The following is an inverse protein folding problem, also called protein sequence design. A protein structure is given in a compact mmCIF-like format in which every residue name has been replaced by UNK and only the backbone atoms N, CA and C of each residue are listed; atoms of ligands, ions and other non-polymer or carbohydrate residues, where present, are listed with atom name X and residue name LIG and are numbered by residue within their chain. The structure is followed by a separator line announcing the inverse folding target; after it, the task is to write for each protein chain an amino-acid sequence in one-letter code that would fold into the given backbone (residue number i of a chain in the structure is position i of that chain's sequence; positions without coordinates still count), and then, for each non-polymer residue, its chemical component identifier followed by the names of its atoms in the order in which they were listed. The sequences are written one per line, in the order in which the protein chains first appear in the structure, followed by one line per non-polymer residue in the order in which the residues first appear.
data_IF_020457629354
#
_entry.id   IF_020457629354
#
_cell.length_a   1.000
_cell.length_b   1.000
_cell.length_c   1.000
_cell.angle_alpha   90.00
_cell.angle_beta   90.00
_cell.angle_gamma   90.00
#
_symmetry.space_group_name_H-M   'P 1'
#
loop_
_entity.id
_entity.type
_entity.pdbx_description
1 polymer ?
#
# COMPACT_ATOMS: atom_id res chain seq x y z
N UNK A 1 17.29 -25.70 -13.47
CA UNK A 1 16.56 -24.71 -12.83
C UNK A 1 15.64 -25.48 -12.39
N UNK A 2 15.31 -25.60 -11.24
CA UNK A 2 13.69 -26.83 -11.30
C UNK A 2 12.64 -25.69 -11.80
N UNK A 3 11.83 -26.26 -12.70
CA UNK A 3 10.30 -25.88 -12.98
C UNK A 3 9.60 -25.63 -11.69
N UNK A 4 8.66 -24.39 -11.85
CA UNK A 4 8.25 -23.65 -11.19
C UNK A 4 7.15 -24.64 -10.51
N UNK A 5 6.38 -25.79 -11.10
CA UNK A 5 5.58 -26.73 -10.56
C UNK A 5 6.18 -27.71 -9.72
N UNK A 6 7.57 -27.80 -9.93
CA UNK A 6 8.26 -29.21 -9.05
C UNK A 6 8.59 -27.96 -7.60
N UNK A 7 8.67 -26.74 -7.78
CA UNK A 7 9.04 -26.16 -6.33
C UNK A 7 7.74 -26.23 -5.85
N UNK A 8 6.43 -25.80 -6.64
CA UNK A 8 5.08 -25.87 -6.15
C UNK A 8 4.66 -26.91 -5.11
N UNK A 9 4.94 -28.05 -6.03
CA UNK A 9 5.06 -29.26 -5.12
C UNK A 9 5.75 -29.66 -3.73
N UNK A 10 6.91 -29.53 -3.97
CA UNK A 10 8.10 -29.92 -2.61
C UNK A 10 7.59 -28.80 -1.36
N UNK A 11 7.12 -27.35 -2.39
CA UNK A 11 6.74 -26.68 -1.27
C UNK A 11 5.30 -27.29 -0.10
N UNK A 12 4.66 -27.50 -1.26
CA UNK A 12 2.92 -28.15 -0.46
C UNK A 12 3.48 -29.65 0.43
N UNK A 13 4.34 -30.46 0.19
CA UNK A 13 4.89 -31.59 0.73
C UNK A 13 5.77 -31.07 1.99
N UNK A 14 6.26 -30.12 1.84
CA UNK A 14 6.74 -29.94 3.31
C UNK A 14 6.09 -29.02 4.29
N UNK A 15 5.00 -28.37 3.88
CA UNK A 15 4.09 -28.11 4.88
C UNK A 15 3.33 -29.29 5.46
N UNK A 16 2.89 -30.25 4.53
CA UNK A 16 1.88 -31.52 5.72
C UNK A 16 2.36 -31.83 6.14
N UNK A 17 4.33 -31.85 6.27
CA UNK A 17 4.99 -33.48 6.75
C UNK A 17 5.13 -32.74 8.52
N UNK A 18 4.83 -31.22 8.51
CA UNK A 18 5.06 -30.96 9.94
C UNK A 18 4.01 -30.89 11.02
N UNK A 19 4.26 -32.26 11.23
CA UNK A 19 2.73 -32.16 12.71
C UNK A 19 2.73 -31.83 13.59
N UNK A 20 2.95 -30.61 13.82
CA UNK A 20 2.60 -29.59 14.92
C UNK A 20 2.96 -28.45 14.86
N UNK A 21 2.04 -27.69 13.96
CA UNK A 21 2.20 -26.31 14.04
C UNK A 21 0.90 -25.93 14.43
N UNK A 22 0.72 -25.08 15.43
CA UNK A 22 -0.49 -24.36 16.10
C UNK A 22 -1.60 -23.76 14.29
N UNK A 23 -2.91 -23.35 14.09
CA UNK A 23 -3.71 -22.84 13.56
C UNK A 23 -3.07 -21.86 13.14
N UNK A 24 -2.30 -20.70 13.60
CA UNK A 24 -1.72 -19.26 13.81
C UNK A 24 -1.16 -19.21 12.58
N UNK A 25 0.22 -20.18 12.55
CA UNK A 25 1.35 -20.08 11.61
C UNK A 25 1.26 -20.66 10.45
N UNK A 26 -0.36 -21.57 10.23
CA UNK A 26 -0.45 -21.89 9.07
C UNK A 26 -1.02 -20.67 7.81
N UNK A 27 -2.11 -20.30 8.80
CA UNK A 27 -2.01 -18.62 8.02
C UNK A 27 -1.47 -17.84 7.39
N UNK A 28 -0.21 -17.38 8.65
CA UNK A 28 1.50 -16.74 8.04
C UNK A 28 2.16 -17.59 6.97
N UNK A 29 2.20 -18.54 6.92
CA UNK A 29 2.62 -19.27 5.98
C UNK A 29 2.05 -19.31 4.48
N UNK A 30 0.57 -19.39 4.72
CA UNK A 30 -0.40 -19.59 3.28
C UNK A 30 -0.68 -18.30 3.18
N UNK A 31 -0.19 -16.90 3.98
CA UNK A 31 -0.25 -15.55 3.14
C UNK A 31 1.11 -15.61 2.33
N UNK A 32 2.46 -16.42 2.69
CA UNK A 32 3.46 -15.99 2.02
C UNK A 32 3.59 -16.83 1.11
N UNK A 33 3.40 -18.14 0.97
CA UNK A 33 3.14 -19.11 -0.11
C UNK A 33 2.12 -18.21 -1.63
N UNK A 34 1.04 -17.79 -1.13
CA UNK A 34 0.48 -16.75 -2.13
C UNK A 34 1.05 -15.28 -3.06
N UNK A 35 1.45 -14.78 -1.57
CA UNK A 35 2.54 -14.05 -1.98
C UNK A 35 3.59 -14.29 -3.04
N UNK A 36 4.31 -15.08 -2.85
CA UNK A 36 5.35 -15.66 -3.54
C UNK A 36 5.01 -15.81 -5.22
N UNK A 37 3.74 -17.31 -5.31
CA UNK A 37 3.20 -17.33 -6.70
C UNK A 37 2.64 -16.27 -7.37
N UNK A 38 2.17 -15.52 -6.65
CA UNK A 38 1.85 -14.11 -7.46
C UNK A 38 3.01 -13.47 -8.26
N UNK A 39 3.71 -13.30 -7.25
CA UNK A 39 4.83 -12.70 -7.73
C UNK A 39 6.06 -12.95 -9.10
N UNK A 40 5.95 -14.42 -9.40
CA UNK A 40 6.69 -14.88 -9.85
C UNK A 40 6.14 -14.88 -11.85
N UNK A 41 4.92 -13.99 -11.71
CA UNK A 41 4.44 -14.64 -12.75
C UNK A 41 4.68 -13.00 -13.61
N UNK A 42 5.20 -11.80 -12.96
CA UNK A 42 5.27 -10.38 -13.84
C UNK A 42 6.39 -10.04 -13.89
N UNK A 43 7.62 -11.13 -14.08
CA UNK A 43 9.32 -11.16 -14.09
C UNK A 43 9.19 -11.27 -15.46
N UNK A 44 8.55 -11.40 -16.41
CA UNK A 44 8.87 -12.16 -18.29
C UNK A 44 8.64 -11.08 -18.97
N UNK A 45 8.78 -9.53 -18.95
CA UNK A 45 8.26 -8.75 -20.22
C UNK A 45 9.11 -7.55 -19.91
N UNK A 46 10.52 -7.56 -20.48
CA UNK A 46 11.39 -6.56 -21.17
C UNK A 46 12.95 -6.73 -20.82
N UNK A 47 13.56 -7.61 -22.34
CA UNK A 47 14.43 -7.56 -23.21
C UNK A 47 15.24 -6.79 -23.61
N UNK A 48 15.57 -5.92 -23.45
CA UNK A 48 16.29 -5.01 -24.00
C UNK A 48 17.32 -5.65 -25.54
N UNK A 49 17.14 -4.36 -26.55
CA UNK A 49 18.32 -4.76 -27.27
C UNK A 49 19.80 -4.34 -27.15
N UNK A 50 20.28 -4.55 -27.11
CA UNK A 50 22.05 -4.40 -27.47
C UNK A 50 22.37 -3.76 -28.81
N UNK A 51 23.25 -2.29 -28.71
CA UNK A 51 23.98 -2.15 -30.03
C UNK A 51 25.16 -1.77 -29.47
N UNK A 52 26.55 -1.93 -30.26
CA UNK A 52 27.87 -1.70 -29.62
C UNK A 52 28.26 -0.33 -30.54
N UNK A 53 28.73 0.31 -30.23
CA UNK A 53 29.91 0.07 -30.87
C UNK A 53 31.66 0.61 -30.37
N UNK A 54 32.40 -0.02 -31.07
CA UNK A 54 33.73 0.85 -31.30
C UNK A 54 35.04 1.03 -30.60
N UNK A 55 36.04 0.66 -30.24
CA UNK A 55 37.11 1.12 -29.93
C UNK A 55 37.95 1.85 -31.17
N UNK A 56 38.51 3.41 -30.20
CA UNK A 56 39.69 3.21 -31.13
C UNK A 56 40.62 4.30 -30.14
N UNK A 57 41.83 3.67 -30.14
CA UNK A 57 43.31 3.88 -29.85
C UNK A 57 43.27 5.25 -30.72
N UNK A 58 44.17 6.25 -29.66
CA UNK A 58 45.59 6.99 -30.23
C UNK A 58 45.60 7.77 -28.95
N UNK A 59 46.99 7.72 -28.72
CA UNK A 59 48.02 8.51 -27.93
C UNK A 59 48.04 10.46 -28.27
N UNK A 60 48.12 11.03 -26.82
CA UNK A 60 48.43 11.93 -26.42
C UNK A 60 48.89 12.27 -25.06
N UNK A 61 49.69 12.30 -24.35
CA UNK A 61 50.67 13.25 -23.32
C UNK A 61 50.49 14.67 -23.42
N UNK A 62 49.19 14.99 -22.70
CA UNK A 62 49.62 16.44 -22.02
C UNK A 62 48.29 17.11 -21.60
N UNK A 63 47.66 16.25 -21.07
CA UNK A 63 46.27 16.97 -20.21
C UNK A 63 45.43 16.47 -18.97
N UNK A 64 46.61 15.88 -18.69
CA UNK A 64 45.91 14.80 -17.05
C UNK A 64 45.53 15.56 -15.86
N UNK A 65 45.72 17.21 -15.79
CA UNK A 65 45.08 17.19 -14.73
C UNK A 65 43.91 18.44 -14.80
N UNK A 66 43.43 18.43 -15.93
CA UNK A 66 41.83 19.21 -16.55
C UNK A 66 40.81 18.04 -16.30
N UNK A 67 41.17 16.87 -17.34
CA UNK A 67 40.53 16.05 -17.02
C UNK A 67 40.14 15.47 -15.94
N UNK A 68 40.56 15.00 -15.03
CA UNK A 68 40.43 14.79 -14.15
C UNK A 68 39.51 15.91 -13.11
N UNK A 69 39.72 16.88 -12.83
CA UNK A 69 38.84 17.68 -12.26
C UNK A 69 37.30 17.73 -12.46
N UNK A 70 37.43 17.60 -13.96
CA UNK A 70 35.61 17.80 -14.98
C UNK A 70 35.23 16.59 -14.44
N UNK A 71 35.96 15.49 -14.54
CA UNK A 71 35.54 13.91 -14.24
C UNK A 71 34.76 13.77 -13.15
N UNK A 72 35.47 13.99 -11.81
CA UNK A 72 35.33 14.26 -10.57
C UNK A 72 33.78 15.20 -9.93
N UNK A 73 33.81 16.65 -10.69
CA UNK A 73 32.45 17.49 -11.27
C UNK A 73 31.30 16.89 -11.42
N UNK A 74 31.26 16.20 -12.30
CA UNK A 74 30.28 15.48 -13.12
C UNK A 74 30.25 14.11 -12.36
N UNK A 75 30.90 13.82 -11.10
CA UNK A 75 30.25 12.25 -10.38
C UNK A 75 29.77 12.78 -9.23
N UNK A 76 29.91 13.89 -8.77
CA UNK A 76 29.36 14.53 -8.15
C UNK A 76 27.99 15.28 -8.10
N UNK A 77 28.10 16.16 -9.05
CA UNK A 77 26.18 16.63 -9.71
C UNK A 77 25.51 15.34 -9.45
N UNK A 78 26.07 14.19 -11.04
CA UNK A 78 25.29 12.89 -10.59
C UNK A 78 24.34 12.29 -9.56
N UNK A 79 25.63 12.18 -8.29
CA UNK A 79 25.39 12.22 -7.11
C UNK A 79 24.30 12.79 -6.18
N UNK A 80 24.19 14.29 -6.17
CA UNK A 80 23.67 15.33 -6.21
C UNK A 80 22.22 15.24 -6.70
N UNK A 81 22.27 14.92 -7.71
CA UNK A 81 20.74 14.99 -8.51
C UNK A 81 20.46 13.70 -8.18
N UNK A 82 20.68 12.49 -8.24
CA UNK A 82 20.41 11.00 -7.30
C UNK A 82 19.89 11.74 -6.02
N UNK A 83 20.55 12.00 -5.21
CA UNK A 83 19.89 12.49 -3.71
C UNK A 83 18.37 12.98 -3.61
N UNK A 84 18.50 13.98 -4.39
CA UNK A 84 17.51 15.26 -5.07
C UNK A 84 16.22 14.04 -5.42
N UNK A 85 16.13 13.15 -5.85
CA UNK A 85 15.52 12.28 -6.51
C UNK A 85 15.02 11.59 -5.71
N UNK A 86 15.85 10.51 -4.68
CA UNK A 86 15.39 10.09 -3.75
C UNK A 86 14.71 10.85 -2.71
N UNK A 87 14.94 11.74 -1.95
CA UNK A 87 14.26 12.63 -0.97
C UNK A 87 12.82 13.44 -1.78
N UNK A 88 13.16 13.83 -3.07
CA UNK A 88 11.61 13.80 -3.72
C UNK A 88 10.75 12.74 -3.62
N UNK A 89 11.09 11.45 -4.19
CA UNK A 89 10.35 10.38 -4.11
C UNK A 89 9.88 9.88 -2.47
N UNK A 90 10.67 10.27 -1.40
CA UNK A 90 10.16 10.21 0.06
C UNK A 90 9.35 10.88 0.36
N UNK A 91 9.18 12.50 -0.02
CA UNK A 91 8.22 13.14 0.21
C UNK A 91 6.91 13.45 -0.53
N UNK A 92 7.35 12.64 -1.46
CA UNK A 92 6.08 12.41 -2.72
C UNK A 92 5.24 11.07 -2.17
N UNK A 93 5.94 10.05 -1.06
CA UNK A 93 4.88 9.03 -0.90
C UNK A 93 4.80 8.32 -2.15
N UNK A 94 5.31 8.12 -3.14
CA UNK A 94 5.03 7.02 -3.75
C UNK A 94 5.42 6.05 -4.40
N UNK A 95 5.05 5.06 -3.99
CA UNK A 95 5.38 3.52 -3.98
C UNK A 95 6.14 3.34 -5.19
N UNK A 96 5.99 3.33 -6.50
CA UNK A 96 6.11 3.47 -7.64
C UNK A 96 8.05 4.07 -7.68
N UNK A 97 7.39 5.18 -7.67
CA UNK A 97 9.30 6.20 -7.55
C UNK A 97 10.02 5.72 -6.60
N UNK A 98 9.24 5.42 -5.18
CA UNK A 98 10.16 4.95 -4.66
C UNK A 98 10.97 4.00 -4.40
N UNK A 99 10.10 2.98 -4.69
CA UNK A 99 10.92 1.34 -5.51
C UNK A 99 12.01 2.03 -6.19
N UNK A 100 12.02 2.47 -7.40
CA UNK A 100 12.58 2.72 -8.31
C UNK A 100 13.75 3.29 -7.67
N UNK A 101 13.80 4.41 -7.05
CA UNK A 101 14.68 5.51 -5.99
C UNK A 101 15.75 4.05 -5.58
N UNK A 102 15.27 3.59 -4.69
CA UNK A 102 15.75 2.56 -3.84
C UNK A 102 16.99 1.82 -4.25
N UNK A 103 15.93 0.82 -5.41
CA UNK A 103 17.45 -0.03 -6.19
C UNK A 103 18.06 0.87 -6.64
N UNK A 104 18.28 1.67 -7.67
CA UNK A 104 18.82 2.54 -8.14
C UNK A 104 20.08 2.82 -6.87
N UNK A 105 19.51 3.13 -5.65
CA UNK A 105 20.61 3.31 -4.90
C UNK A 105 21.36 2.39 -4.12
N UNK A 106 20.66 0.81 -4.11
CA UNK A 106 21.57 -0.39 -3.42
C UNK A 106 22.45 -0.61 -4.26
N UNK A 107 22.39 -0.33 -5.83
CA UNK A 107 23.34 -0.80 -7.14
C UNK A 107 24.85 -0.21 -6.53
N UNK A 108 25.00 0.97 -5.97
CA UNK A 108 25.67 1.91 -5.91
C UNK A 108 26.72 1.72 -4.61
N UNK A 109 28.12 1.98 -4.13
CA UNK A 109 28.80 2.41 -3.35
C UNK A 109 28.20 3.41 -2.11
N UNK A 110 27.44 2.49 -1.48
CA UNK A 110 26.47 3.59 -0.47
C UNK A 110 27.12 4.92 0.71
N UNK A 111 27.02 6.17 0.37
CA UNK A 111 27.64 6.70 1.58
C UNK A 111 26.88 6.30 2.79
N UNK A 112 27.92 6.41 3.90
CA UNK A 112 27.56 6.02 4.63
C UNK A 112 26.50 6.74 5.28
N UNK A 113 26.11 8.15 5.27
CA UNK A 113 25.44 9.00 5.24
C UNK A 113 23.72 8.99 5.42
N UNK A 114 23.67 7.69 3.90
CA UNK A 114 22.47 7.31 2.80
C UNK A 114 22.02 6.30 3.79
N UNK A 115 22.59 5.31 5.14
CA UNK A 115 22.02 4.44 5.15
C UNK A 115 20.64 4.07 6.26
N UNK A 116 20.52 4.93 7.13
CA UNK A 116 19.81 5.84 7.76
C UNK A 116 18.39 5.94 7.04
N UNK A 117 18.76 6.57 6.05
CA UNK A 117 17.50 7.30 5.24
C UNK A 117 17.29 5.96 4.36
N UNK A 118 18.23 5.17 4.06
CA UNK A 118 17.69 3.77 2.92
C UNK A 118 16.54 3.05 3.81
N UNK A 119 17.27 2.50 5.35
CA UNK A 119 16.28 1.87 6.30
C UNK A 119 14.86 2.64 6.49
N UNK A 120 15.01 3.93 6.95
CA UNK A 120 13.74 4.17 6.61
C UNK A 120 12.69 4.62 5.01
N UNK A 121 13.61 4.45 4.09
CA UNK A 121 12.83 4.72 2.59
C UNK A 121 12.11 3.07 2.31
N UNK A 122 13.04 1.83 3.12
CA UNK A 122 12.60 0.49 2.80
C UNK A 122 11.03 0.57 3.75
N UNK A 123 11.20 0.92 4.90
CA UNK A 123 10.32 1.23 6.05
C UNK A 123 9.16 1.18 5.19
N UNK A 124 9.06 2.74 4.82
CA UNK A 124 8.28 3.16 3.65
C UNK A 124 7.57 3.01 3.04
N UNK A 125 8.45 2.58 2.08
CA UNK A 125 8.18 1.34 1.04
C UNK A 125 7.52 0.54 1.34
N UNK A 126 7.70 -0.46 2.23
CA UNK A 126 7.05 -1.60 2.85
C UNK A 126 5.54 -1.28 3.27
N UNK A 127 5.66 -0.26 3.86
CA UNK A 127 3.87 0.34 4.50
C UNK A 127 3.36 0.95 3.07
N UNK A 128 3.52 1.61 1.74
CA UNK A 128 3.02 1.87 0.63
C UNK A 128 2.43 0.44 -0.10
N UNK A 129 3.03 -0.46 0.02
CA UNK A 129 2.97 -1.85 -0.74
C UNK A 129 1.99 -2.12 -0.52
N UNK A 130 2.01 -2.28 1.45
CA UNK A 130 0.92 -3.04 2.42
C UNK A 130 -0.43 -1.88 1.77
N UNK A 131 -0.31 -0.95 1.75
CA UNK A 131 -1.49 0.13 1.38
C UNK A 131 -2.25 -0.67 -0.10
N UNK A 132 -1.49 -0.66 -0.72
CA UNK A 132 -1.43 -1.08 -2.37
C UNK A 132 -2.33 -2.44 -2.43
N UNK A 133 -1.67 -3.03 -1.52
CA UNK A 133 -1.98 -4.58 -1.25
C UNK A 133 -3.63 -4.79 -1.02
N UNK A 134 -3.86 -3.73 -0.08
CA UNK A 134 -5.41 -4.01 0.83
C UNK A 134 -6.29 -3.24 -0.84
N UNK A 135 -5.84 -2.34 -1.30
CA UNK A 135 -6.53 -1.98 -2.44
C UNK A 135 -6.70 -2.52 -3.74
N UNK A 136 -5.85 -3.61 -3.98
CA UNK A 136 -5.88 -4.92 -4.86
C UNK A 136 -7.05 -5.70 -4.34
N UNK A 137 -6.97 -6.16 -2.87
CA UNK A 137 -7.73 -7.15 -2.41
C UNK A 137 -8.95 -6.85 -2.79
N UNK A 138 -9.74 -5.47 -1.68
CA UNK A 138 -11.38 -4.87 -1.96
C UNK A 138 -11.48 -4.63 -3.44
N UNK A 139 -10.50 -4.06 -4.22
CA UNK A 139 -10.77 -3.73 -5.90
C UNK A 139 -11.45 -5.32 -6.57
N UNK A 140 -10.64 -6.26 -5.96
CA UNK A 140 -10.85 -7.76 -6.56
C UNK A 140 -11.90 -8.63 -5.78
N UNK A 141 -12.89 -7.96 -5.15
CA UNK A 141 -13.74 -8.45 -4.42
C UNK A 141 -15.01 -8.88 -5.21
N UNK A 142 -15.07 -10.03 -5.38
CA UNK A 142 -16.65 -10.57 -6.18
C UNK A 142 -17.67 -9.78 -6.03
N UNK A 143 -18.04 -9.45 -7.22
CA UNK A 143 -19.14 -8.29 -7.32
C UNK A 143 -20.63 -9.48 -6.66
N UNK A 144 -20.58 -10.42 -6.57
CA UNK A 144 -21.51 -11.16 -5.11
C UNK A 144 -21.40 -10.35 -4.25
N UNK A 145 -20.26 -10.02 -3.36
CA UNK A 145 -20.02 -9.51 -2.18
C UNK A 145 -20.68 -8.36 -1.78
N UNK A 146 -20.67 -7.55 -2.90
CA UNK A 146 -21.31 -6.40 -3.12
C UNK A 146 -22.68 -6.16 -3.10
N UNK A 147 -23.08 -7.14 -4.51
CA UNK A 147 -24.79 -6.94 -4.14
C UNK A 147 -25.31 -7.63 -3.10
N UNK A 148 -24.72 -8.95 -2.33
CA UNK A 148 -25.20 -8.97 -0.57
C UNK A 148 -25.38 -7.64 -0.05
N UNK A 149 -24.48 -7.00 0.34
CA UNK A 149 -24.50 -5.44 0.90
C UNK A 149 -25.71 -4.66 0.08
N UNK A 150 -25.84 -4.74 -0.98
CA UNK A 150 -26.47 -3.60 -1.24
C UNK A 150 -28.09 -4.25 -1.17
N UNK A 151 -28.54 -5.58 -1.05
CA UNK A 151 -29.27 -6.55 -0.92
C UNK A 151 -30.11 -6.00 0.57
N UNK A 152 -28.95 -5.90 1.71
CA UNK A 152 -30.08 -6.21 3.13
C UNK A 152 -30.69 -4.50 3.26
N UNK A 153 -32.05 -4.60 3.24
CA UNK A 153 -32.57 -3.54 3.19
C UNK A 153 -32.75 -3.23 5.27
N UNK A 154 -32.66 -3.58 6.13
CA UNK A 154 -32.14 -3.26 7.42
C UNK A 154 -30.54 -4.26 7.68
N UNK A 155 -29.29 -3.70 8.03
CA UNK A 155 -28.51 -4.69 8.16
C UNK A 155 -28.00 -4.96 9.54
N UNK A 156 -27.36 -5.84 9.79
CA UNK A 156 -26.99 -6.21 11.07
C UNK A 156 -25.82 -4.68 11.85
N UNK A 157 -26.32 -3.91 12.77
CA UNK A 157 -25.50 -3.14 13.43
C UNK A 157 -24.20 -3.71 12.66
N UNK A 158 -23.19 -4.58 12.95
CA UNK A 158 -22.04 -4.64 12.64
C UNK A 158 -21.69 -4.17 11.01
N UNK A 159 -22.43 -4.49 10.58
CA UNK A 159 -22.26 -4.49 8.79
C UNK A 159 -21.78 -3.08 8.35
N UNK A 160 -23.43 -1.97 8.89
CA UNK A 160 -23.56 -0.58 8.95
C UNK A 160 -22.45 -0.12 9.47
N UNK A 161 -21.78 -0.41 10.69
CA UNK A 161 -20.49 0.33 11.45
C UNK A 161 -19.61 -0.13 10.56
N UNK A 162 -18.87 -1.15 9.67
CA UNK A 162 -17.87 -1.54 9.12
C UNK A 162 -18.14 -0.32 7.67
N UNK A 163 -19.41 -0.35 7.28
CA UNK A 163 -19.38 0.33 5.99
C UNK A 163 -19.29 1.90 6.28
N UNK A 164 -19.51 2.32 7.38
CA UNK A 164 -19.62 3.42 7.99
C UNK A 164 -18.39 4.05 8.22
N UNK A 165 -17.62 3.35 8.59
CA UNK A 165 -16.70 3.81 9.03
C UNK A 165 -15.44 3.58 7.17
N UNK A 166 -15.63 2.69 6.60
CA UNK A 166 -15.47 3.13 4.89
C UNK A 166 -15.79 3.84 4.83
N UNK A 167 -16.45 4.54 4.40
CA UNK A 167 -17.21 5.51 3.81
C UNK A 167 -16.39 7.04 4.51
N UNK A 168 -16.31 7.03 6.14
CA UNK A 168 -15.65 7.98 6.72
C UNK A 168 -14.09 7.88 5.87
N UNK A 169 -13.85 7.07 6.01
CA UNK A 169 -12.15 7.07 5.71
C UNK A 169 -12.49 7.26 3.79
N UNK A 170 -13.32 7.22 3.32
CA UNK A 170 -13.08 7.67 1.75
C UNK A 170 -13.97 9.50 1.80
N UNK A 171 -13.60 9.98 3.09
CA UNK A 171 -14.40 11.58 2.77
C UNK A 171 -16.07 11.27 2.92
N UNK A 172 -16.68 10.85 2.93
CA UNK A 172 -18.25 10.28 2.83
C UNK A 172 -18.87 10.82 4.74
N UNK A 173 -19.11 11.81 5.20
CA UNK A 173 -19.49 12.24 6.69
C UNK A 173 -20.18 11.15 7.53
N UNK A 174 -19.89 11.23 8.79
CA UNK A 174 -21.40 10.14 9.01
C UNK A 174 -22.68 10.59 9.45
N UNK A 175 -23.00 12.09 8.69
CA UNK A 175 -24.14 12.64 8.50
C UNK A 175 -24.67 12.25 7.39
N UNK A 176 -24.40 11.93 5.99
CA UNK A 176 -23.86 11.31 5.04
C UNK A 176 -24.32 9.86 5.09
N UNK A 177 -23.93 8.91 6.44
CA UNK A 177 -23.76 8.05 6.46
C UNK A 177 -24.79 6.99 7.44
N UNK A 178 -25.31 7.98 8.39
CA UNK A 178 -26.40 8.00 9.88
C UNK A 178 -27.45 6.46 9.24
N UNK A 179 -27.95 6.78 8.39
CA UNK A 179 -29.00 5.76 8.01
C UNK A 179 -28.56 4.61 6.98
N UNK A 180 -28.71 3.70 6.30
CA UNK A 180 -28.34 2.84 6.10
C UNK A 180 -28.60 3.01 4.07
N UNK A 181 -29.80 3.21 4.21
CA UNK A 181 -30.43 3.64 2.68
C UNK A 181 -29.35 4.93 2.08
N UNK A 182 -28.59 5.54 2.88
CA UNK A 182 -27.48 6.57 2.09
C UNK A 182 -26.04 5.66 2.01
N UNK A 183 -26.00 5.03 2.82
CA UNK A 183 -24.55 4.09 3.06
C UNK A 183 -24.68 3.10 1.34
N UNK A 184 -26.35 2.91 1.16
CA UNK A 184 -26.18 1.83 -0.28
C UNK A 184 -26.49 2.94 -1.21
N UNK A 185 -26.37 4.02 -1.26
CA UNK A 185 -26.12 4.61 -2.44
C UNK A 185 -24.46 4.95 -3.06
N UNK A 186 -23.28 4.52 -1.95
CA UNK A 186 -22.09 4.54 -2.38
C UNK A 186 -21.89 2.76 -3.06
N UNK A 187 -22.44 2.02 -1.82
CA UNK A 187 -22.66 0.76 -2.00
C UNK A 187 -22.18 0.09 -3.82
N UNK A 188 -23.79 0.78 -4.34
CA UNK A 188 -23.83 0.44 -5.61
C UNK A 188 -22.77 0.86 -6.44
N UNK A 189 -22.60 -0.46 -7.50
CA UNK A 189 -21.39 -1.01 -8.12
C UNK A 189 -21.40 0.07 -9.89
N UNK A 190 -22.53 0.29 -9.99
CA UNK A 190 -22.65 1.17 -10.95
C UNK A 190 -22.57 2.32 -11.46
N UNK A 191 -22.20 3.43 -10.36
CA UNK A 191 -22.40 4.77 -10.26
C UNK A 191 -20.60 5.24 -10.15
N UNK A 192 -20.73 6.41 -10.65
CA UNK A 192 -19.10 7.31 -10.66
C UNK A 192 -18.88 7.48 -9.48
N UNK A 193 -19.53 7.39 -8.49
CA UNK A 193 -19.03 7.37 -7.25
C UNK A 193 -19.12 6.44 -6.54
N UNK A 194 -19.38 5.19 -6.95
CA UNK A 194 -19.13 4.24 -6.11
C UNK A 194 -17.78 3.51 -5.12
N UNK A 195 -18.48 3.20 -4.46
CA UNK A 195 -17.36 2.68 -2.86
C UNK A 195 -15.85 2.25 -3.57
N UNK A 196 -16.00 1.28 -4.56
CA UNK A 196 -14.58 0.45 -5.05
C UNK A 196 -14.25 1.79 -5.87
N UNK A 197 -14.61 2.90 -6.30
CA UNK A 197 -13.98 3.87 -7.64
C UNK A 197 -13.54 4.61 -6.26
N UNK A 198 -14.13 4.67 -5.39
CA UNK A 198 -13.25 6.07 -4.21
C UNK A 198 -11.93 5.35 -3.24
N UNK A 199 -12.52 3.66 -3.52
CA UNK A 199 -11.22 3.46 -2.96
C UNK A 199 -10.13 3.42 -3.63
N UNK A 200 -10.73 3.36 -5.22
CA UNK A 200 -9.80 3.13 -6.29
C UNK A 200 -8.26 4.37 -6.02
N UNK A 201 -9.40 5.67 -5.91
CA UNK A 201 -8.86 6.77 -6.13
C UNK A 201 -8.26 7.57 -4.93
N UNK A 202 -8.48 6.50 -3.54
CA UNK A 202 -8.20 7.41 -2.38
C UNK A 202 -6.62 7.05 -2.07
N UNK A 203 -6.51 8.40 -1.73
CA UNK A 203 -5.05 8.50 -1.24
C UNK A 203 -4.79 8.76 0.64
N UNK A 204 -4.22 7.18 0.97
CA UNK A 204 -5.27 7.21 2.49
C UNK A 204 -4.18 8.34 3.04
N UNK A 205 -3.15 8.25 3.28
CA UNK A 205 -2.02 9.48 3.65
C UNK A 205 -2.00 10.83 3.63
N UNK A 206 -3.03 11.34 2.74
CA UNK A 206 -3.58 12.26 2.63
C UNK A 206 -4.89 12.56 3.78
N UNK A 207 -5.48 11.57 4.15
CA UNK A 207 -6.63 11.92 4.68
C UNK A 207 -6.39 12.32 5.92
N UNK A 208 -7.35 13.05 6.96
CA UNK A 208 -6.87 13.83 7.94
C UNK A 208 -7.45 13.10 9.19
N UNK A 209 -6.15 13.22 10.16
CA UNK A 209 -5.57 12.20 11.23
C UNK A 209 -7.15 12.25 11.59
N UNK A 210 -7.56 13.60 11.94
CA UNK A 210 -8.91 13.02 13.02
C UNK A 210 -10.14 12.46 11.97
N UNK A 211 -10.51 12.08 11.27
CA UNK A 211 -11.29 11.17 10.45
C UNK A 211 -10.37 9.56 10.65
N UNK A 212 -9.09 9.35 10.66
CA UNK A 212 -8.66 8.41 10.73
C UNK A 212 -9.30 8.06 12.29
N UNK A 213 -8.76 8.28 13.41
CA UNK A 213 -8.96 8.15 14.84
C UNK A 213 -10.31 7.58 14.69
N UNK A 214 -11.07 8.56 14.01
CA UNK A 214 -13.14 8.50 14.55
C UNK A 214 -13.05 7.10 13.84
N UNK A 215 -12.75 7.00 12.68
CA UNK A 215 -12.97 5.59 12.09
C UNK A 215 -12.71 4.20 12.53
N UNK A 216 -11.29 4.81 13.91
CA UNK A 216 -10.63 4.11 14.93
C UNK A 216 -11.47 3.61 15.50
N UNK A 217 -12.03 4.19 15.89
CA UNK A 217 -12.88 4.03 17.44
C UNK A 217 -14.43 3.60 16.92
N UNK A 218 -14.78 3.96 15.65
CA UNK A 218 -15.84 2.92 14.98
C UNK A 218 -15.70 0.97 14.79
N UNK A 219 -14.22 0.96 14.33
CA UNK A 219 -14.08 -0.18 14.17
C UNK A 219 -13.01 -1.16 15.09
N UNK A 220 -12.55 -0.40 16.08
CA UNK A 220 -12.27 -1.13 17.25
C UNK A 220 -13.23 -1.54 18.35
N UNK A 221 -14.08 -1.17 18.04
CA UNK A 221 -15.67 -1.26 18.87
C UNK A 221 -16.35 -2.71 18.43
N UNK A 222 -15.58 -3.14 16.82
CA UNK A 222 -16.22 -4.51 16.49
C UNK A 222 -15.46 -5.79 16.83
N UNK A 223 -15.91 -6.85 16.89
CA UNK A 223 -15.14 -8.01 16.70
C UNK A 223 -14.94 -8.72 15.23
N UNK A 224 -14.08 -8.84 14.85
CA UNK A 224 -13.77 -9.10 13.63
C UNK A 224 -14.59 -10.69 13.60
N UNK A 225 -14.46 -11.72 14.18
CA UNK A 225 -15.30 -12.85 13.73
C UNK A 225 -16.99 -12.49 13.81
N UNK A 226 -17.45 -12.10 14.58
CA UNK A 226 -18.71 -11.42 14.50
C UNK A 226 -19.05 -10.31 12.97
N UNK A 227 -18.51 -9.60 12.52
CA UNK A 227 -18.26 -9.42 11.51
C UNK A 227 -18.31 -10.32 10.82
N UNK A 228 -17.41 -11.19 10.61
CA UNK A 228 -17.22 -12.64 9.42
C UNK A 228 -18.64 -13.28 9.56
N UNK A 229 -19.03 -13.85 10.40
CA UNK A 229 -20.07 -14.75 10.76
C UNK A 229 -21.42 -13.53 10.19
N UNK A 230 -21.46 -12.43 10.21
CA UNK A 230 -22.50 -11.61 9.57
C UNK A 230 -22.51 -11.38 8.14
N UNK A 231 -21.21 -11.41 7.74
CA UNK A 231 -21.40 -11.23 5.99
C UNK A 231 -19.68 -10.83 5.78
N UNK A 232 -18.93 -12.21 4.45
CA UNK A 232 -17.59 -12.13 4.36
C UNK A 232 -17.67 -10.84 3.42
N UNK A 233 -18.68 -9.98 2.95
CA UNK A 233 -18.34 -9.01 2.38
C UNK A 233 -17.95 -7.60 3.30
N UNK A 234 -18.85 -7.88 4.12
CA UNK A 234 -18.23 -6.74 5.74
C UNK A 234 -16.86 -6.76 6.10
N UNK A 235 -16.52 -8.54 6.15
CA UNK A 235 -15.45 -8.65 6.66
C UNK A 235 -13.83 -8.21 5.76
N UNK A 236 -14.13 -8.07 4.40
CA UNK A 236 -13.35 -7.57 3.66
C UNK A 236 -12.98 -6.22 3.89
N UNK A 237 -14.11 -5.20 3.91
CA UNK A 237 -14.04 -4.01 4.18
C UNK A 237 -13.84 -3.80 5.58
N UNK A 238 -13.88 -4.74 7.13
CA UNK A 238 -13.39 -4.51 8.08
C UNK A 238 -11.79 -4.15 8.00
N UNK A 239 -11.14 -5.65 7.49
CA UNK A 239 -9.78 -5.62 7.01
C UNK A 239 -9.14 -4.51 6.64
N UNK A 240 -9.60 -4.09 5.33
CA UNK A 240 -9.50 -2.98 4.42
C UNK A 240 -9.01 -1.95 5.35
N UNK A 241 -10.03 -1.62 6.01
CA UNK A 241 -10.21 -0.39 7.05
C UNK A 241 -8.66 -0.48 8.20
N UNK A 242 -9.26 -1.58 8.94
CA UNK A 242 -8.36 -1.79 9.94
C UNK A 242 -6.72 -1.80 9.34
N UNK A 243 -6.33 -2.36 8.45
CA UNK A 243 -5.14 -2.49 7.73
C UNK A 243 -4.43 -0.91 7.04
N UNK A 244 -5.51 -0.39 6.82
CA UNK A 244 -5.49 1.20 6.23
C UNK A 244 -5.54 1.63 7.59
N UNK A 245 -6.05 1.97 8.61
CA UNK A 245 -5.28 2.69 9.96
C UNK A 245 -4.21 2.28 10.52
N UNK A 246 -3.68 1.20 10.42
CA UNK A 246 -2.71 0.81 11.57
C UNK A 246 -1.69 1.16 10.48
N UNK A 247 -1.70 0.92 9.07
CA UNK A 247 -0.16 1.50 8.63
C UNK A 247 -0.34 3.41 8.18
N UNK A 248 -1.71 3.88 8.26
CA UNK A 248 -1.50 5.04 8.51
C UNK A 248 -1.04 5.72 10.33
N UNK A 249 -1.33 5.00 10.96
CA UNK A 249 -0.67 5.34 12.45
C UNK A 249 1.05 5.45 12.75
N UNK A 250 1.08 4.21 11.73
CA UNK A 250 2.86 3.95 11.94
C UNK A 250 3.54 5.04 11.03
N UNK A 251 2.89 5.40 9.87
CA UNK A 251 3.84 6.37 8.93
C UNK A 251 3.15 7.78 9.67
N UNK A 252 2.17 8.46 10.37
CA UNK A 252 1.65 9.69 10.91
C UNK A 252 1.82 9.70 12.31
N UNK A 253 2.41 9.08 13.16
CA UNK A 253 2.36 8.74 14.27
C UNK A 253 2.14 9.92 14.83
N UNK A 254 3.08 11.12 14.57
CA UNK A 254 3.05 12.11 15.38
C UNK A 254 2.01 13.02 15.07
N UNK A 255 1.12 13.49 14.44
CA UNK A 255 -0.22 13.89 13.31
C UNK A 255 -0.77 13.32 14.28
N UNK A 256 -1.15 11.92 14.43
CA UNK A 256 -2.42 11.35 15.28
C UNK A 256 -2.02 11.30 16.37
N UNK A 257 -0.96 11.93 17.44
CA UNK A 257 -0.86 12.05 19.07
C UNK A 257 -1.19 12.84 18.77
N UNK A 258 -1.18 14.42 18.10
CA UNK A 258 -1.39 15.81 17.78
C UNK A 258 -3.05 16.12 17.88
N UNK A 259 -3.72 14.89 17.42
CA UNK A 259 -5.30 15.40 16.44
C UNK A 259 -6.02 14.30 18.04
N UNK A 260 -7.10 14.90 17.40
CA UNK A 260 -9.02 14.25 18.06
C UNK A 260 -9.71 13.82 17.75
N UNK A 261 -10.44 12.88 17.35
CA UNK A 261 -11.10 11.81 16.57
C UNK A 261 -12.11 12.92 15.81
N UNK A 262 -12.44 13.10 14.34
CA UNK A 262 -13.68 14.53 14.35
C UNK A 262 -14.74 13.54 13.95
N UNK A 263 -15.68 13.79 15.18
CA UNK A 263 -17.46 13.75 15.21
C UNK A 263 -18.15 14.69 13.97
N UNK A 264 -19.36 14.23 13.86
CA UNK A 264 -19.89 15.05 13.59
C UNK A 264 -20.23 16.11 12.72
N UNK A 265 -19.88 16.90 13.99
CA UNK A 265 -20.13 18.64 13.78
C UNK A 265 -18.61 18.79 12.60
N UNK A 266 -17.90 18.16 13.63
CA UNK A 266 -15.95 18.76 13.01
C UNK A 266 -15.99 18.38 11.92
N UNK A 267 -16.77 16.91 11.46
CA UNK A 267 -16.42 16.53 9.69
C UNK A 267 -16.59 17.65 8.35
N UNK A 268 -17.56 18.57 9.08
CA UNK A 268 -18.21 19.67 7.68
C UNK A 268 -16.90 20.42 7.47
N UNK A 269 -16.32 20.66 8.45
CA UNK A 269 -15.16 22.50 8.29
C UNK A 269 -14.00 21.66 7.65
N UNK A 270 -13.25 19.82 8.26
CA UNK A 270 -12.48 19.15 7.26
C UNK A 270 -13.13 18.70 5.96
N UNK A 271 -13.93 18.48 5.81
CA UNK A 271 -14.90 17.97 4.55
C UNK A 271 -14.68 19.07 3.10
N UNK A 272 -15.31 20.33 3.93
CA UNK A 272 -15.21 21.54 2.96
C UNK A 272 -13.89 22.48 2.76
N UNK A 273 -12.56 21.93 3.18
CA UNK A 273 -11.56 22.55 2.94
C UNK A 273 -10.39 21.64 2.16
N UNK A 274 -10.77 20.43 1.83
CA UNK A 274 -10.87 19.47 0.86
C UNK A 274 -11.08 19.64 -0.50
#
# INVERSE_FOLDING_TARGET
MKNVQTIRMETIENVSNTGEIGEIDWLSKMEEVIYISEFLSDEESDNGNDENPTINENESESGNEEKGNQQQHNDQEEVAKKALNFQNAFHEKDYKKLKIAIDKASVEPINPLLFKDLSKANELKGNLKKIYGLQKRILKLDAKYIAELNQYNQPPTVIHLVIKSTLLILSIGEVQTDEWKECKVFIKYACSNSILKKIKDLKILNVHPGIILRAQEIIDELNMQEVREASAGAAAFYLWCKGNIDIYKKIKKDEMEKSQPAYKDSQKNIFSST
#
